data_IF_211408914150
#
_entry.id   IF_211408914150
#
_cell.length_a   1.000
_cell.length_b   1.000
_cell.length_c   1.000
_cell.angle_alpha   90.00
_cell.angle_beta   90.00
_cell.angle_gamma   90.00
#
_symmetry.space_group_name_H-M   'P 1'
#
loop_
_entity.id
_entity.type
_entity.pdbx_description
1 polymer ?
#
# COMPACT_ATOMS: atom_id res chain seq x y z
N UNK A 1 11.71 14.47 -1.70
CA UNK A 1 11.06 13.39 -1.62
C UNK A 1 11.10 12.03 -2.13
N UNK A 2 11.48 11.05 -1.09
CA UNK A 2 11.86 9.75 -1.59
C UNK A 2 10.93 8.74 -0.75
N UNK A 3 9.64 7.80 -1.65
CA UNK A 3 8.97 6.74 -1.62
C UNK A 3 9.52 5.34 -2.21
N UNK A 4 9.64 4.58 -1.43
CA UNK A 4 9.13 3.19 -2.01
C UNK A 4 8.00 2.40 -1.32
N UNK A 5 7.48 1.54 -2.70
CA UNK A 5 6.24 0.79 -2.11
C UNK A 5 7.24 -0.77 -2.77
N UNK A 6 7.93 -1.64 -1.49
CA UNK A 6 8.03 -2.96 -1.47
C UNK A 6 7.17 -3.88 -1.47
N UNK A 7 6.68 -4.99 -2.88
CA UNK A 7 6.07 -5.69 -2.40
C UNK A 7 6.16 -7.40 -2.82
N UNK A 8 5.98 -7.90 -2.00
CA UNK A 8 6.33 -9.03 -1.69
C UNK A 8 5.10 -10.50 -1.97
N UNK A 9 5.44 -11.40 -2.15
CA UNK A 9 4.53 -12.89 -2.12
C UNK A 9 4.26 -12.94 -0.22
N UNK A 10 5.51 -13.11 0.56
CA UNK A 10 5.28 -13.21 1.76
C UNK A 10 6.24 -12.52 2.13
N UNK A 11 6.04 -10.93 2.73
CA UNK A 11 7.27 -9.99 3.14
C UNK A 11 7.66 -10.91 4.79
N UNK A 12 9.12 -11.10 4.35
CA UNK A 12 10.12 -11.38 5.41
C UNK A 12 9.69 -10.44 6.55
N UNK A 13 9.94 -10.88 8.00
CA UNK A 13 10.14 -9.97 8.95
C UNK A 13 11.29 -8.90 8.99
N UNK A 14 11.87 -9.44 8.19
CA UNK A 14 13.43 -8.70 8.37
C UNK A 14 13.20 -7.43 7.32
N UNK A 15 11.76 -7.58 6.39
CA UNK A 15 11.86 -6.28 5.46
C UNK A 15 10.79 -5.34 6.15
N UNK A 16 10.02 -5.89 7.05
CA UNK A 16 9.26 -4.90 7.90
C UNK A 16 9.47 -3.99 8.56
N UNK A 17 9.77 -2.42 8.01
CA UNK A 17 10.00 -1.62 9.19
C UNK A 17 9.02 -0.30 9.32
N UNK A 18 9.14 0.54 10.53
CA UNK A 18 8.05 1.24 11.14
C UNK A 18 6.85 0.54 11.85
N UNK A 19 5.49 1.11 11.56
CA UNK A 19 4.44 0.62 11.91
C UNK A 19 3.92 -0.16 11.58
N UNK A 20 3.64 -1.23 12.06
CA UNK A 20 3.59 -2.79 11.47
C UNK A 20 2.27 -3.40 11.95
N UNK A 21 1.37 -3.52 10.64
CA UNK A 21 0.12 -3.58 10.60
C UNK A 21 -0.02 -4.92 11.32
N UNK A 22 -0.49 -5.44 12.08
CA UNK A 22 -0.93 -6.96 12.97
C UNK A 22 -2.16 -8.00 12.20
N UNK A 23 -2.82 -6.72 11.47
CA UNK A 23 -4.45 -7.15 11.22
C UNK A 23 -4.67 -6.80 9.84
N UNK A 24 -3.35 -6.95 8.84
CA UNK A 24 -3.53 -6.88 7.35
C UNK A 24 -4.20 -8.36 7.00
N UNK A 25 -4.95 -7.67 5.56
CA UNK A 25 -5.76 -9.22 4.82
C UNK A 25 -5.34 -8.54 3.10
N UNK A 26 -4.70 -9.40 2.56
CA UNK A 26 -4.35 -9.55 1.08
C UNK A 26 -6.04 -9.49 0.48
N UNK A 27 -6.61 -8.78 -0.68
CA UNK A 27 -7.52 -8.72 -1.34
C UNK A 27 -7.88 -9.91 -2.24
N UNK A 28 -6.93 -11.27 -2.47
CA UNK A 28 -7.45 -12.26 -3.19
C UNK A 28 -6.09 -13.55 -2.58
N UNK A 29 -6.60 -14.59 -2.90
CA UNK A 29 -5.69 -15.89 -2.47
C UNK A 29 -4.91 -15.89 -3.72
N UNK A 30 -4.84 -15.34 -5.24
CA UNK A 30 -4.15 -15.37 -6.24
C UNK A 30 -3.13 -13.89 -5.88
N UNK A 31 -2.00 -14.44 -6.37
CA UNK A 31 -0.96 -13.14 -6.04
C UNK A 31 -1.10 -12.27 -7.68
N UNK A 32 -1.71 -13.09 -8.52
CA UNK A 32 -1.67 -11.65 -9.76
C UNK A 32 -3.38 -10.85 -9.42
N UNK A 33 -4.30 -11.15 -8.68
CA UNK A 33 -5.20 -10.60 -8.52
C UNK A 33 -4.97 -9.76 -7.21
N UNK A 34 -4.13 -10.23 -6.49
CA UNK A 34 -3.75 -9.26 -5.19
C UNK A 34 -2.69 -8.02 -5.66
N UNK A 35 -1.95 -8.40 -6.68
CA UNK A 35 -1.15 -7.59 -6.77
C UNK A 35 -1.83 -6.40 -7.66
N UNK A 36 -2.89 -7.09 -8.67
CA UNK A 36 -3.83 -6.06 -9.72
C UNK A 36 -4.44 -4.72 -8.82
N UNK A 37 -4.62 -5.51 -7.52
CA UNK A 37 -5.63 -4.45 -6.53
C UNK A 37 -4.80 -3.62 -5.78
N UNK A 38 -3.56 -3.99 -5.57
CA UNK A 38 -2.37 -2.76 -4.70
C UNK A 38 -1.69 -2.08 -5.93
N UNK A 39 -1.65 -2.79 -7.17
CA UNK A 39 -0.52 -1.31 -7.97
C UNK A 39 -1.80 -0.60 -9.05
N UNK A 40 -2.62 -1.63 -9.39
CA UNK A 40 -3.52 -0.74 -10.09
C UNK A 40 -4.91 -0.49 -10.13
N UNK A 41 -5.30 -0.58 -8.62
CA UNK A 41 -6.61 -0.10 -8.25
C UNK A 41 -7.62 -0.56 -8.81
N UNK A 42 -7.71 -2.17 -8.98
CA UNK A 42 -9.00 -2.76 -9.51
C UNK A 42 -10.64 -2.87 -8.93
N UNK A 43 -11.91 -1.99 -9.41
CA UNK A 43 -12.83 -1.74 -9.17
C UNK A 43 -13.62 -3.15 -9.17
N UNK A 44 -12.97 -4.49 -9.45
CA UNK A 44 -13.68 -5.86 -9.73
C UNK A 44 -14.41 -6.34 -9.01
N UNK A 45 -14.47 -6.42 -7.68
CA UNK A 45 -14.43 -7.43 -7.01
C UNK A 45 -15.65 -7.31 -6.12
N UNK A 46 -15.85 -6.01 -5.19
CA UNK A 46 -16.46 -6.04 -4.39
C UNK A 46 -18.09 -4.48 -4.19
N UNK A 47 -18.51 -4.71 -5.26
CA UNK A 47 -19.66 -4.02 -5.71
C UNK A 47 -21.20 -4.40 -6.35
N UNK A 48 -20.62 -5.49 -6.73
CA UNK A 48 -21.47 -5.87 -7.90
C UNK A 48 -21.78 -5.06 -9.12
N UNK A 49 -20.56 -4.04 -9.53
CA UNK A 49 -20.73 -2.95 -10.55
C UNK A 49 -19.81 -4.03 -11.73
N UNK A 50 -20.32 -4.08 -13.21
CA UNK A 50 -19.98 -5.02 -14.17
C UNK A 50 -18.46 -3.94 -14.26
N UNK A 51 -17.64 -4.66 -15.36
CA UNK A 51 -16.07 -4.30 -15.79
C UNK A 51 -16.23 -3.23 -16.00
N UNK A 52 -17.18 -2.45 -16.55
CA UNK A 52 -17.45 -1.31 -17.57
C UNK A 52 -16.41 0.02 -17.84
N UNK A 53 -16.06 0.01 -16.40
CA UNK A 53 -14.88 1.02 -16.02
C UNK A 53 -13.87 0.00 -15.82
N UNK A 54 -12.86 -0.06 -16.80
CA UNK A 54 -11.57 -0.27 -16.66
C UNK A 54 -11.06 0.82 -16.31
N UNK A 55 -10.72 0.69 -14.94
CA UNK A 55 -9.41 1.31 -14.19
C UNK A 55 -8.26 1.05 -14.68
N UNK A 56 -7.20 1.52 -15.72
CA UNK A 56 -6.14 0.68 -15.81
C UNK A 56 -5.22 1.60 -15.19
N UNK A 57 -5.26 2.92 -14.38
CA UNK A 57 -4.45 3.65 -14.00
C UNK A 57 -3.03 2.88 -12.94
N UNK A 58 -2.25 2.78 -13.16
CA UNK A 58 -1.04 2.30 -12.02
C UNK A 58 -0.91 3.34 -11.32
N UNK A 59 -0.04 3.09 -10.21
CA UNK A 59 0.32 3.53 -9.44
C UNK A 59 1.87 4.49 -9.73
N UNK A 60 2.78 3.87 -10.44
CA UNK A 60 3.22 4.28 -11.12
C UNK A 60 3.07 5.47 -12.48
N UNK A 61 2.26 5.52 -12.90
CA UNK A 61 1.43 6.40 -13.90
C UNK A 61 1.11 7.62 -12.97
N UNK A 62 0.06 7.27 -11.97
CA UNK A 62 0.10 8.53 -11.07
C UNK A 62 1.06 9.00 -10.18
N UNK A 63 2.29 8.80 -10.21
CA UNK A 63 3.40 8.87 -9.43
C UNK A 63 4.30 10.09 -11.00
N UNK A 64 4.49 9.28 -11.70
CA UNK A 64 4.61 9.97 -13.01
C UNK A 64 4.08 11.28 -13.52
N UNK A 65 2.59 11.32 -13.63
CA UNK A 65 2.13 12.39 -13.98
C UNK A 65 2.26 13.41 -12.53
N UNK A 66 2.19 13.25 -11.28
CA UNK A 66 2.53 14.01 -10.18
C UNK A 66 4.29 14.36 -10.29
N UNK A 67 5.42 14.28 -11.38
CA UNK A 67 6.68 14.61 -11.55
C UNK A 67 7.30 13.72 -10.50
N UNK A 68 7.31 12.81 -10.39
CA UNK A 68 8.03 11.90 -9.81
C UNK A 68 8.98 11.27 -10.99
N UNK A 69 10.24 10.91 -10.53
CA UNK A 69 10.92 9.61 -11.28
C UNK A 69 11.14 8.49 -10.62
N UNK A 70 10.02 7.23 -11.49
CA UNK A 70 9.51 6.22 -11.28
C UNK A 70 10.82 5.22 -11.49
N UNK A 71 10.91 4.75 -10.71
CA UNK A 71 11.92 3.30 -10.63
C UNK A 71 11.79 1.48 -10.06
N UNK A 72 12.41 1.35 -10.58
CA UNK A 72 11.98 -0.18 -10.07
C UNK A 72 13.21 -1.18 -9.60
N UNK A 73 14.21 0.29 -9.20
CA UNK A 73 15.65 -0.75 -8.50
C UNK A 73 15.54 0.45 -7.24
N UNK A 74 16.64 -0.10 -6.42
CA UNK A 74 17.09 0.18 -5.44
C UNK A 74 18.38 1.15 -5.30
N UNK A 75 18.67 1.70 -6.38
CA UNK A 75 19.49 2.79 -6.60
C UNK A 75 19.30 3.91 -6.31
N UNK A 76 20.91 4.94 -5.90
CA UNK A 76 20.50 6.32 -5.77
C UNK A 76 19.84 6.93 -6.88
N UNK A 77 19.28 7.87 -6.99
CA UNK A 77 18.69 8.93 -7.95
C UNK A 77 18.98 10.80 -7.54
N UNK A 78 19.53 11.17 -8.44
CA UNK A 78 19.75 12.46 -8.68
C UNK A 78 18.41 13.23 -8.17
N UNK A 79 17.80 12.68 -8.56
CA UNK A 79 16.21 13.61 -8.46
C UNK A 79 15.90 13.69 -7.01
N UNK A 80 14.80 15.24 -7.17
CA UNK A 80 14.14 15.70 -5.64
C UNK A 80 12.73 14.78 -5.56
N UNK A 81 12.46 14.22 -6.24
CA UNK A 81 11.14 13.49 -6.15
C UNK A 81 11.42 11.86 -6.77
N UNK A 82 11.14 10.84 -6.05
CA UNK A 82 11.51 9.44 -6.53
C UNK A 82 10.50 8.99 -5.98
N UNK A 83 9.48 8.20 -6.74
CA UNK A 83 9.09 6.96 -6.46
C UNK A 83 9.25 5.51 -7.25
N UNK A 84 9.57 4.50 -5.83
CA UNK A 84 10.45 3.07 -5.91
C UNK A 84 9.34 2.34 -6.04
N UNK A 85 8.47 1.32 -6.73
CA UNK A 85 7.99 0.17 -7.25
C UNK A 85 8.92 -1.15 -7.30
N UNK A 86 9.29 -1.47 -5.91
CA UNK A 86 9.91 -2.91 -6.28
C UNK A 86 9.61 -4.31 -5.58
N UNK A 87 9.69 -5.05 -6.25
CA UNK A 87 8.86 -6.59 -6.73
C UNK A 87 10.19 -7.19 -6.14
N UNK A 88 9.55 -8.40 -4.62
CA UNK A 88 10.56 -9.25 -4.29
C UNK A 88 12.38 -8.18 -4.17
N UNK A 89 12.08 -7.41 -4.06
CA UNK A 89 13.44 -6.80 -3.40
C UNK A 89 14.72 -7.37 -2.39
N UNK A 90 15.66 -7.93 -2.83
CA UNK A 90 16.51 -7.84 -1.50
C UNK A 90 15.87 -7.10 0.06
N UNK A 91 15.64 -7.90 1.14
CA UNK A 91 15.40 -7.12 1.78
C UNK A 91 16.47 -6.01 2.58
N UNK A 92 17.85 -6.38 2.40
CA UNK A 92 19.07 -5.76 2.67
C UNK A 92 18.59 -4.35 2.30
N UNK A 93 18.44 -4.26 0.55
CA UNK A 93 18.24 -3.15 0.02
C UNK A 93 17.34 -2.23 0.61
N UNK A 94 16.25 -2.48 1.00
CA UNK A 94 15.10 -1.39 2.04
C UNK A 94 15.33 -1.23 3.06
N UNK A 95 16.48 -1.93 3.60
CA UNK A 95 17.41 -1.09 4.41
C UNK A 95 18.25 0.49 4.53
N UNK A 96 18.88 0.48 3.09
CA UNK A 96 20.08 1.65 2.55
C UNK A 96 18.58 2.45 1.95
N UNK A 97 17.39 3.02 1.97
CA UNK A 97 16.53 3.19 1.24
C UNK A 97 16.56 4.77 2.07
N UNK A 98 16.19 5.64 1.72
CA UNK A 98 16.00 6.74 2.59
C UNK A 98 14.60 7.18 2.37
N UNK A 99 13.43 8.20 3.12
CA UNK A 99 12.05 8.52 2.88
C UNK A 99 10.93 7.71 3.91
N UNK A 100 9.75 7.47 2.70
CA UNK A 100 9.33 7.24 3.10
C UNK A 100 8.93 4.79 2.46
N UNK A 101 9.62 3.96 3.54
CA UNK A 101 9.29 2.91 2.68
C UNK A 101 7.92 1.80 3.73
N UNK A 102 7.27 1.51 2.27
CA UNK A 102 6.00 0.70 2.51
C UNK A 102 6.23 -0.47 2.02
N UNK A 103 5.88 -1.74 3.33
CA UNK A 103 5.61 -3.20 2.32
C UNK A 103 4.97 -3.81 3.00
N UNK A 104 4.69 -4.80 1.97
CA UNK A 104 3.26 -5.62 1.87
C UNK A 104 3.42 -6.63 1.28
N UNK A 105 2.63 -7.59 1.92
CA UNK A 105 2.51 -8.90 1.07
C UNK A 105 1.20 -8.70 0.20
N UNK A 106 1.99 -9.67 -0.72
CA UNK A 106 0.33 -10.16 -1.53
C UNK A 106 -0.65 -11.13 -1.31
N UNK A 107 0.34 -12.02 -0.30
CA UNK A 107 -0.29 -13.10 -0.13
C UNK A 107 -0.63 -13.61 1.15
N UNK A 108 -1.22 -14.25 2.00
CA UNK A 108 -0.84 -14.69 3.13
C UNK A 108 -2.21 -14.55 4.18
N UNK A 109 -2.89 -15.27 5.27
CA UNK A 109 -3.98 -14.92 5.95
C UNK A 109 -2.88 -15.11 7.56
N UNK A 110 -2.69 -14.25 8.27
CA UNK A 110 -2.21 -12.68 7.82
C UNK A 110 -1.74 -12.19 6.55
N UNK A 111 -1.72 -11.15 5.99
CA UNK A 111 -0.44 -10.65 4.88
C UNK A 111 0.33 -9.81 5.81
N UNK A 112 1.49 -9.73 5.94
CA UNK A 112 2.16 -8.86 6.59
C UNK A 112 2.75 -7.58 6.15
N UNK A 113 2.34 -6.48 6.61
CA UNK A 113 2.47 -5.14 6.29
C UNK A 113 3.02 -3.91 7.01
N UNK A 114 3.41 -3.03 6.39
CA UNK A 114 4.35 -2.07 7.31
C UNK A 114 4.55 -1.33 6.76
N UNK A 115 4.97 -0.09 7.40
CA UNK A 115 5.05 1.93 6.73
C UNK A 115 5.76 2.29 7.44
N UNK A 116 7.25 2.11 7.12
CA UNK A 116 8.05 3.35 7.88
C UNK A 116 8.23 4.78 7.02
N UNK A 117 7.39 5.97 8.32
CA UNK A 117 7.63 7.60 7.20
C UNK A 117 8.38 8.03 8.29
N UNK A 118 9.28 9.15 8.68
CA UNK A 118 10.45 9.56 9.02
C UNK A 118 10.04 10.71 9.66
N UNK A 119 9.88 10.74 11.16
CA UNK A 119 9.07 11.90 11.80
C UNK A 119 7.52 11.61 12.30
N UNK A 120 7.29 10.32 11.62
CA UNK A 120 5.73 10.23 11.74
C UNK A 120 5.49 8.83 12.35
N UNK A 121 6.07 7.84 11.70
CA UNK A 121 5.81 6.20 11.50
C UNK A 121 7.07 5.44 11.57
N UNK A 122 7.51 5.38 12.79
CA UNK A 122 9.26 5.01 13.01
C UNK A 122 9.20 3.60 13.66
N UNK A 123 8.48 3.59 14.33
CA UNK A 123 7.96 2.54 15.61
C UNK A 123 6.70 2.15 15.32
N UNK A 124 6.32 0.65 16.11
CA UNK A 124 4.64 0.35 16.85
C UNK A 124 4.40 -0.62 16.04
N UNK A 125 3.33 -0.59 16.19
CA UNK A 125 2.09 -1.56 15.97
C UNK A 125 0.90 -1.43 15.95
N UNK A 126 0.24 -1.41 14.97
CA UNK A 126 -1.03 -0.77 14.48
C UNK A 126 -2.24 -2.67 14.74
N UNK A 127 -3.03 -2.77 15.68
CA UNK A 127 -4.39 -3.75 15.17
C UNK A 127 -5.04 -3.35 14.20
N UNK A 128 -5.45 -1.80 13.86
CA UNK A 128 -6.84 -1.55 13.11
C UNK A 128 -6.70 -2.88 11.75
N UNK A 129 -8.20 -3.05 11.54
CA UNK A 129 -8.12 -3.92 10.01
C UNK A 129 -8.05 -3.03 9.08
N UNK A 130 -6.69 -3.58 7.86
CA UNK A 130 -6.37 -2.75 7.08
C UNK A 130 -5.82 -3.97 5.84
N UNK A 131 -5.70 -3.39 4.68
CA UNK A 131 -5.18 -4.56 3.29
C UNK A 131 -4.52 -3.58 2.76
N UNK A 132 -3.06 -4.31 1.93
CA UNK A 132 -2.93 -3.91 0.81
C UNK A 132 -3.38 -2.83 0.28
N UNK A 133 -4.38 -2.87 0.04
CA UNK A 133 -4.66 -2.16 -1.09
C UNK A 133 -5.01 -0.51 -0.63
N UNK A 134 -4.87 -0.55 0.60
CA UNK A 134 -4.49 1.14 1.35
C UNK A 134 -3.46 1.94 1.36
N UNK A 135 -2.51 1.03 1.14
CA UNK A 135 -0.93 1.86 0.19
C UNK A 135 -0.80 2.29 -0.36
N UNK A 136 -1.49 2.05 -1.88
CA UNK A 136 -1.94 3.53 -2.81
C UNK A 136 -2.13 4.19 -2.88
N UNK A 137 -3.44 4.50 -2.02
CA UNK A 137 -3.60 5.67 -1.43
C UNK A 137 -3.25 6.16 -0.36
N UNK A 138 -2.45 5.39 0.79
CA UNK A 138 -2.03 6.36 1.65
C UNK A 138 -0.53 6.77 1.04
N UNK A 139 0.59 6.41 -0.02
CA UNK A 139 1.82 6.67 -0.11
C UNK A 139 1.31 8.42 -0.94
N UNK A 140 -0.04 8.01 -2.16
CA UNK A 140 -0.46 9.53 -2.56
C UNK A 140 -0.49 10.16 -1.89
N UNK A 141 -1.78 9.99 -0.57
CA UNK A 141 -1.73 11.24 0.30
C UNK A 141 -0.30 11.80 1.06
N UNK A 142 0.82 10.62 1.09
CA UNK A 142 1.71 11.16 2.06
C UNK A 142 2.89 11.68 0.79
N UNK A 143 2.37 11.92 -0.96
CA UNK A 143 3.01 12.46 -1.53
C UNK A 143 2.37 14.09 -1.69
N UNK A 144 1.49 14.15 -1.20
CA UNK A 144 0.59 15.44 -1.15
C UNK A 144 -0.60 16.01 -2.67
N UNK A 145 -1.15 14.00 -2.65
CA UNK A 145 -2.07 14.04 -4.27
C UNK A 145 -3.50 13.90 -3.52
N UNK A 146 -3.86 14.16 -4.52
CA UNK A 146 -5.69 14.73 -3.65
C UNK A 146 -6.33 13.36 -4.03
N UNK A 147 -6.53 12.16 -3.18
CA UNK A 147 -7.06 10.84 -3.16
C UNK A 147 -8.57 10.86 -3.13
N UNK A 148 -8.97 11.65 -2.80
CA UNK A 148 -10.71 11.51 -2.64
C UNK A 148 -11.10 11.03 -3.31
N UNK A 149 -12.51 9.86 -2.94
CA UNK A 149 -13.30 8.86 -3.80
C UNK A 149 -13.69 9.77 -4.95
N UNK A 150 -13.75 11.29 -5.46
CA UNK A 150 -14.47 11.81 -6.41
C UNK A 150 -13.14 12.72 -7.09
N UNK A 151 -12.19 12.61 -6.75
CA UNK A 151 -10.71 13.17 -7.25
C UNK A 151 -10.41 11.61 -8.56
N UNK A 152 -9.64 12.70 -9.72
CA UNK A 152 -9.35 11.83 -10.86
C UNK A 152 -8.53 10.33 -10.43
N UNK A 153 -7.79 10.55 -9.24
CA UNK A 153 -7.65 8.99 -8.33
C UNK A 153 -8.34 8.69 -7.71
N UNK A 154 -8.96 7.64 -8.22
CA UNK A 154 -9.79 6.90 -7.36
C UNK A 154 -9.65 5.42 -6.75
N UNK A 155 -8.63 5.53 -5.78
CA UNK A 155 -8.36 3.79 -5.34
C UNK A 155 -9.74 3.48 -4.13
N UNK A 156 -9.38 2.05 -4.33
CA UNK A 156 -10.67 1.74 -3.45
C UNK A 156 -10.28 1.02 -1.73
N UNK A 157 -9.06 1.30 -2.14
CA UNK A 157 -8.08 1.26 -0.45
C UNK A 157 -8.75 3.16 0.02
N UNK A 158 -8.53 2.64 1.47
CA UNK A 158 -8.38 3.74 2.58
C UNK A 158 -6.92 4.16 2.68
N UNK A 159 -6.56 5.57 2.68
CA UNK A 159 -5.96 6.44 3.19
C UNK A 159 -5.52 6.19 4.59
N UNK A 160 -4.29 5.35 4.90
CA UNK A 160 -3.90 5.45 6.32
C UNK A 160 -3.14 6.61 7.40
N UNK A 161 -2.63 7.23 6.66
CA UNK A 161 -2.48 8.85 6.61
C UNK A 161 -3.08 8.98 8.47
N UNK A 162 -4.15 9.06 8.58
CA UNK A 162 -4.80 9.16 10.33
C UNK A 162 -4.33 8.13 10.92
N UNK A 163 -4.56 6.89 10.33
CA UNK A 163 -4.29 5.48 11.07
C UNK A 163 -2.69 5.77 11.55
N UNK A 164 -1.78 6.28 11.02
CA UNK A 164 -0.24 6.23 11.21
C UNK A 164 -0.21 7.61 11.77
N UNK A 165 -0.61 8.37 11.93
CA UNK A 165 -0.85 9.91 12.68
C UNK A 165 -1.11 9.82 13.70
N UNK A 166 -2.27 9.29 14.10
CA UNK A 166 -2.95 9.85 15.53
C UNK A 166 -3.78 9.06 15.81
N UNK A 167 -3.42 7.12 15.54
CA UNK A 167 -3.75 6.31 15.75
C UNK A 167 -5.94 5.88 15.49
N UNK A 168 -6.07 6.83 14.41
CA UNK A 168 -7.48 7.10 13.62
C UNK A 168 -7.90 5.23 13.39
N UNK A 169 -9.35 4.75 13.57
CA UNK A 169 -9.46 3.44 13.22
C UNK A 169 -9.25 3.03 11.39
N UNK A 170 -8.95 2.14 11.57
CA UNK A 170 -8.88 1.08 10.03
C UNK A 170 -10.31 1.25 9.53
N UNK A 171 -10.30 -0.05 8.94
CA UNK A 171 -11.66 -0.62 8.12
C UNK A 171 -12.73 -1.00 9.51
N UNK A 172 -13.36 -1.20 9.04
CA UNK A 172 -14.79 -1.13 10.34
C UNK A 172 -15.36 -3.43 9.48
N UNK A 173 -14.76 -3.06 8.71
CA UNK A 173 -14.92 -4.27 7.63
C UNK A 173 -14.35 -4.38 6.32
N UNK A 174 -13.55 -5.38 5.65
CA UNK A 174 -13.48 -5.71 4.12
C UNK A 174 -13.78 -6.57 3.90
N UNK A 175 -14.57 -6.47 2.50
CA UNK A 175 -15.06 -7.42 1.50
C UNK A 175 -14.34 -7.99 0.69
N UNK A 176 -14.31 -9.21 0.42
CA UNK A 176 -13.72 -10.09 -0.32
C UNK A 176 -14.03 -11.37 -1.46
N UNK A 177 -13.58 -10.96 -2.87
CA UNK A 177 -14.24 -12.28 -3.33
C UNK A 177 -14.55 -13.51 -2.70
N UNK A 178 -13.71 -13.84 -1.83
CA UNK A 178 -13.68 -14.79 -1.15
C UNK A 178 -14.33 -14.97 0.38
N UNK A 179 -14.28 -13.79 0.60
CA UNK A 179 -15.36 -13.61 1.96
C UNK A 179 -15.52 -12.66 2.54
N UNK A 180 -16.03 -11.96 4.26
CA UNK A 180 -15.57 -10.50 4.61
C UNK A 180 -14.70 -10.97 6.49
N UNK A 181 -14.02 -10.47 6.12
CA UNK A 181 -12.81 -9.81 7.33
C UNK A 181 -13.37 -8.45 7.99
N UNK A 182 -13.71 -8.84 9.44
CA UNK A 182 -14.06 -7.98 10.42
C UNK A 182 -13.19 -7.47 11.34
N UNK A 183 -13.52 -6.30 12.01
CA UNK A 183 -12.08 -6.22 13.13
C UNK A 183 -12.97 -6.99 13.78
N UNK A 184 -12.20 -7.86 14.66
CA UNK A 184 -12.25 -8.54 16.11
C UNK A 184 -12.91 -7.65 17.19
N UNK A 185 -13.76 -8.15 17.98
CA UNK A 185 -14.47 -7.78 18.64
C UNK A 185 -13.40 -7.46 20.36
N UNK A 186 -13.17 -6.18 20.58
CA UNK A 186 -11.83 -6.06 21.90
C UNK A 186 -12.58 -6.61 22.91
#
# INVERSE_FOLDING_TARGET
>A
MDITLATFEHAPAAALRGVRFANAWAPSESYASSRRGVLTGHRGVLTGQYPQRGATTRITDVFAEAGFEVREDARHSESARVFRLLEQPDPAALETLSGVVAVCSLLGEPAPMSVWWPGVAEEGTSRELVSPMDIAPTLAAIAGLDVRPNARLSFDGLNLVPVLRYGASGHAALFFDYGVRMQDAA
#
